data_IF_510090247396
#
_entry.id   IF_510090247396
#
_cell.length_a   1.000
_cell.length_b   1.000
_cell.length_c   1.000
_cell.angle_alpha   90.00
_cell.angle_beta   90.00
_cell.angle_gamma   90.00
#
_symmetry.space_group_name_H-M   'P 1'
#
loop_
_entity.id
_entity.type
_entity.pdbx_description
1 polymer ?
#
# COMPACT_ATOMS: atom_id res chain seq x y z
N UNK A 1 -9.96 -4.55 -14.14
CA UNK A 1 -10.22 -5.12 -12.79
C UNK A 1 -9.13 -6.51 -12.66
N UNK A 2 -8.48 -6.67 -11.35
CA UNK A 2 -7.73 -7.36 -11.44
C UNK A 2 -8.78 -9.41 -11.85
N UNK A 3 -7.79 -10.28 -12.48
CA UNK A 3 -8.20 -11.33 -12.70
C UNK A 3 -8.08 -11.95 -11.05
N UNK A 4 -9.79 -12.59 -11.02
CA UNK A 4 -10.15 -13.48 -9.76
C UNK A 4 -9.29 -14.69 -9.60
N UNK A 5 -8.84 -14.90 -10.89
CA UNK A 5 -8.25 -16.61 -10.71
C UNK A 5 -7.00 -15.87 -10.29
N UNK A 6 -6.35 -15.10 -10.73
CA UNK A 6 -5.01 -14.78 -10.30
C UNK A 6 -4.66 -14.32 -8.71
N UNK A 7 -5.62 -13.52 -8.22
CA UNK A 7 -5.89 -13.23 -7.23
C UNK A 7 -6.32 -14.43 -5.79
N UNK A 8 -6.92 -15.02 -6.63
CA UNK A 8 -7.21 -16.75 -5.64
C UNK A 8 -5.80 -17.30 -5.55
N UNK A 9 -5.15 -17.26 -6.97
CA UNK A 9 -4.10 -18.19 -6.74
C UNK A 9 -2.78 -17.86 -5.91
N UNK A 10 -2.59 -16.12 -5.90
CA UNK A 10 -1.51 -15.35 -4.95
C UNK A 10 -1.67 -15.58 -3.47
N UNK A 11 -3.17 -15.65 -3.27
CA UNK A 11 -3.87 -15.99 -1.96
C UNK A 11 -3.55 -17.24 -1.14
N UNK A 12 -3.61 -18.12 -1.86
CA UNK A 12 -3.39 -19.76 -1.68
C UNK A 12 -1.72 -19.56 -1.71
N UNK A 13 -1.14 -19.29 -2.70
CA UNK A 13 0.23 -19.28 -1.92
C UNK A 13 0.81 -18.31 -0.66
N UNK A 14 0.51 -17.47 -0.85
CA UNK A 14 0.87 -16.41 0.61
C UNK A 14 0.11 -16.49 2.11
N UNK A 15 -0.96 -18.27 1.61
CA UNK A 15 -1.43 -18.61 3.32
C UNK A 15 -2.36 -17.52 3.75
N UNK A 16 -3.34 -16.68 2.57
CA UNK A 16 -4.46 -15.40 3.00
C UNK A 16 -5.58 -15.01 2.55
N UNK A 17 -6.31 -14.19 2.74
CA UNK A 17 -7.77 -14.55 1.98
C UNK A 17 -7.50 -13.62 0.87
N UNK A 18 -7.85 -13.80 -0.46
CA UNK A 18 -7.73 -13.18 -1.98
C UNK A 18 -8.41 -11.72 -1.59
N UNK A 19 -9.03 -11.37 -0.66
CA UNK A 19 -9.57 -9.94 -0.78
C UNK A 19 -8.59 -9.00 0.43
N UNK A 20 -8.07 -9.80 0.83
CA UNK A 20 -6.23 -9.17 1.42
C UNK A 20 -4.96 -8.85 0.17
N UNK A 21 -5.21 -9.47 -0.57
CA UNK A 21 -4.51 -9.79 -2.07
C UNK A 21 -4.91 -8.18 -2.50
N UNK A 22 -6.35 -8.35 -3.19
CA UNK A 22 -6.77 -7.46 -3.89
C UNK A 22 -6.43 -5.58 -2.76
N UNK A 23 -6.86 -5.95 -1.30
CA UNK A 23 -6.65 -4.26 -1.02
C UNK A 23 -5.55 -4.28 -0.90
N UNK A 24 -4.11 -4.69 -0.69
CA UNK A 24 -2.73 -4.45 -0.88
C UNK A 24 -2.38 -4.05 -2.61
N UNK A 25 -2.64 -4.77 -3.33
CA UNK A 25 -2.64 -4.44 -4.74
C UNK A 25 -3.08 -2.92 -4.87
N UNK A 26 -4.20 -2.54 -4.08
CA UNK A 26 -5.13 -1.14 -4.74
C UNK A 26 -4.34 -0.35 -3.88
N UNK A 27 -3.65 -0.59 -2.50
CA UNK A 27 -2.69 0.27 -1.43
C UNK A 27 -1.26 0.91 -2.46
N UNK A 28 -0.74 -0.64 -2.67
CA UNK A 28 0.47 0.10 -3.90
C UNK A 28 0.46 1.13 -4.66
N UNK A 29 -0.97 1.26 -5.43
CA UNK A 29 -1.46 1.75 -6.46
C UNK A 29 -1.63 3.30 -5.92
N UNK A 30 -2.78 3.36 -5.00
CA UNK A 30 -2.93 4.51 -4.10
C UNK A 30 -1.53 5.26 -3.57
N UNK A 31 -0.64 5.02 -2.98
CA UNK A 31 0.79 4.89 -2.50
C UNK A 31 1.37 5.75 -4.11
N UNK A 32 1.60 5.02 -5.28
CA UNK A 32 1.93 5.63 -5.89
C UNK A 32 1.27 6.67 -7.10
N UNK A 33 -0.27 7.04 -7.30
CA UNK A 33 -1.02 8.30 -7.39
C UNK A 33 -0.45 8.99 -6.41
N UNK A 34 -0.07 9.30 -4.84
CA UNK A 34 -0.28 9.86 -4.08
C UNK A 34 1.07 11.28 -4.00
N UNK A 35 2.26 9.94 -4.47
CA UNK A 35 3.06 9.97 -4.75
C UNK A 35 3.56 11.11 -5.78
N UNK A 36 3.19 10.94 -6.83
CA UNK A 36 3.13 11.63 -7.81
C UNK A 36 2.36 13.02 -8.18
N UNK A 37 1.39 13.07 -6.67
CA UNK A 37 0.88 14.41 -6.45
C UNK A 37 1.74 15.73 -6.69
N UNK A 38 1.45 16.88 -7.60
CA UNK A 38 2.04 18.35 -7.46
C UNK A 38 1.17 18.91 -6.09
N UNK A 39 1.98 19.06 -4.90
CA UNK A 39 1.12 19.91 -3.48
C UNK A 39 1.92 21.51 -3.68
N UNK A 40 1.99 22.38 -4.77
CA UNK A 40 2.67 23.51 -4.30
C UNK A 40 3.54 23.77 -3.41
N UNK A 41 4.42 22.87 -3.11
CA UNK A 41 5.63 22.55 -2.57
C UNK A 41 5.30 22.20 -1.25
N UNK A 42 4.04 21.57 -0.75
CA UNK A 42 4.19 20.74 0.31
C UNK A 42 4.47 19.32 -0.07
N UNK A 43 5.48 18.49 0.98
CA UNK A 43 5.74 17.37 0.83
C UNK A 43 4.91 16.06 1.73
N UNK A 44 5.06 15.30 1.22
CA UNK A 44 4.62 14.29 2.09
C UNK A 44 5.56 13.14 2.32
N UNK A 45 5.71 12.59 3.46
CA UNK A 45 6.59 11.49 4.03
C UNK A 45 5.62 10.16 4.25
N UNK A 46 5.49 9.10 3.95
CA UNK A 46 4.85 8.27 3.58
C UNK A 46 5.51 7.25 5.08
N UNK A 47 4.26 7.10 6.35
CA UNK A 47 4.99 6.48 7.32
C UNK A 47 3.58 5.68 8.03
N UNK A 48 4.16 5.51 9.70
CA UNK A 48 3.39 4.35 10.24
C UNK A 48 3.95 3.28 9.90
N UNK A 49 2.74 1.69 9.82
CA UNK A 49 2.97 0.78 10.44
C UNK A 49 3.26 0.03 8.63
N UNK A 50 2.25 0.93 7.79
CA UNK A 50 2.62 0.16 6.19
C UNK A 50 3.41 0.78 5.73
N UNK A 51 4.13 1.52 5.91
CA UNK A 51 5.64 2.40 5.41
C UNK A 51 6.72 0.99 6.14
N UNK A 52 6.73 0.37 7.07
CA UNK A 52 7.55 -0.18 7.26
C UNK A 52 7.18 -1.87 6.69
N UNK A 53 6.22 -2.08 6.38
CA UNK A 53 5.93 -3.23 5.30
C UNK A 53 5.96 -2.78 3.91
N UNK A 54 5.81 -2.56 3.53
CA UNK A 54 5.32 -2.03 1.78
C UNK A 54 6.66 -1.13 1.22
N UNK A 55 6.69 -0.50 2.08
CA UNK A 55 7.97 0.51 1.76
C UNK A 55 9.31 -0.12 2.13
N UNK A 56 9.55 -0.29 3.26
CA UNK A 56 11.00 -1.07 3.78
C UNK A 56 11.04 -2.11 3.79
N UNK A 57 9.86 -3.08 4.14
CA UNK A 57 9.82 -4.69 3.82
C UNK A 57 10.79 -5.39 5.53
N UNK A 58 10.42 -4.25 6.24
CA UNK A 58 11.36 -4.54 7.76
C UNK A 58 10.15 -5.14 8.55
N UNK A 59 8.37 -5.42 8.35
CA UNK A 59 7.88 -6.31 8.66
C UNK A 59 6.91 -6.88 7.90
N UNK A 60 6.31 -7.68 8.39
CA UNK A 60 4.82 -8.45 7.70
C UNK A 60 3.69 -8.94 7.91
N UNK A 61 3.02 -7.94 8.22
CA UNK A 61 1.52 -7.66 8.45
C UNK A 61 0.89 -6.61 7.46
N UNK A 62 -0.55 -7.64 7.40
CA UNK A 62 -1.49 -6.36 6.50
C UNK A 62 -1.58 -5.40 7.57
N UNK A 63 -1.60 -3.91 6.99
CA UNK A 63 -2.30 -2.88 7.86
C UNK A 63 -3.77 -2.29 6.95
N UNK A 64 -3.98 -1.76 7.62
CA UNK A 64 -5.54 -1.41 7.10
C UNK A 64 -5.51 0.42 6.52
N UNK A 65 -4.64 1.16 7.04
CA UNK A 65 -3.93 2.31 7.01
C UNK A 65 -3.35 2.71 6.29
N UNK A 66 -3.20 4.38 5.75
CA UNK A 66 -2.08 4.55 4.95
C UNK A 66 -1.58 5.91 5.66
N UNK A 67 -0.71 6.15 6.60
CA UNK A 67 -0.50 7.49 7.55
C UNK A 67 0.55 8.07 6.16
N UNK A 68 -0.02 9.41 6.04
CA UNK A 68 1.41 10.70 5.36
C UNK A 68 1.18 11.69 6.41
N UNK A 69 2.66 11.92 6.75
CA UNK A 69 3.13 13.37 7.48
C UNK A 69 2.91 14.55 6.41
N UNK A 70 2.52 15.46 6.32
CA UNK A 70 2.70 16.36 5.54
C UNK A 70 3.49 17.71 6.57
N UNK A 71 4.78 17.85 5.20
CA UNK A 71 5.64 19.29 5.39
C UNK A 71 5.21 20.25 4.92
N UNK A 72 4.65 21.79 5.15
CA UNK A 72 4.37 22.45 4.53
C UNK A 72 6.08 23.42 3.95
N UNK A 73 6.03 24.16 2.78
CA UNK A 73 6.79 25.38 2.62
C UNK A 73 7.03 26.34 4.10
#
# INVERSE_FOLDING_TARGET
MLDPQLVEQVAAEFGTAPGLIEKEWHVVRAIGVIAALDLDGARLAFSGGTSLSVGWGLIRRFSEDLDFKVAMP
#
